data_IF_495019304455
#
_entry.id   IF_495019304455
#
_cell.length_a   1.000
_cell.length_b   1.000
_cell.length_c   1.000
_cell.angle_alpha   90.00
_cell.angle_beta   90.00
_cell.angle_gamma   90.00
#
_symmetry.space_group_name_H-M   'P 1'
#
loop_
_entity.id
_entity.type
_entity.pdbx_description
1 polymer ?
#
# COMPACT_ATOMS: atom_id res chain seq x y z
N UNK A 1 -13.45 12.19 -0.82
CA UNK A 1 -15.15 12.16 -1.09
C UNK A 1 -15.58 11.85 0.95
N UNK A 2 -16.49 12.47 1.19
CA UNK A 2 -17.25 11.81 1.97
C UNK A 2 -17.88 10.19 2.07
N UNK A 3 -17.99 9.61 2.77
CA UNK A 3 -18.02 8.36 2.63
C UNK A 3 -19.29 7.79 3.09
N UNK A 4 -20.13 7.03 2.81
CA UNK A 4 -21.26 6.92 3.35
C UNK A 4 -21.26 6.46 5.19
N UNK A 5 -19.87 5.97 5.58
CA UNK A 5 -19.54 5.80 7.03
C UNK A 5 -19.25 7.23 7.86
N UNK A 6 -19.64 8.21 7.26
CA UNK A 6 -19.41 9.53 7.70
C UNK A 6 -17.50 9.83 7.66
N UNK A 7 -17.12 9.11 7.61
CA UNK A 7 -15.54 9.11 7.31
C UNK A 7 -15.22 9.37 5.42
N UNK A 8 -13.91 10.90 5.63
CA UNK A 8 -13.46 11.35 3.92
C UNK A 8 -12.37 10.29 4.12
N UNK A 9 -12.50 9.66 2.61
CA UNK A 9 -11.65 9.12 2.05
C UNK A 9 -10.29 10.04 1.09
N UNK A 10 -8.95 10.45 2.42
CA UNK A 10 -7.81 10.85 2.23
C UNK A 10 -7.46 10.26 1.11
N UNK A 11 -7.23 9.66 0.66
CA UNK A 11 -6.48 8.78 -0.60
C UNK A 11 -6.89 9.06 -1.81
N UNK A 12 -7.89 9.86 -1.78
CA UNK A 12 -8.65 9.69 -3.15
C UNK A 12 -7.52 11.01 -4.06
N UNK A 13 -7.49 10.55 -5.53
CA UNK A 13 -6.48 11.49 -6.21
C UNK A 13 -5.61 12.14 -5.76
N UNK A 14 -4.98 11.47 -4.90
CA UNK A 14 -3.50 11.33 -4.15
C UNK A 14 -2.34 10.74 -4.84
N UNK A 15 -1.45 11.07 -5.15
CA UNK A 15 -0.40 10.05 -5.58
C UNK A 15 0.52 9.05 -5.21
N UNK A 16 0.65 7.46 -5.43
CA UNK A 16 0.99 6.99 -5.47
C UNK A 16 2.48 6.02 -5.41
N UNK A 17 3.16 5.67 -4.49
CA UNK A 17 4.24 5.51 -4.75
C UNK A 17 4.84 3.69 -4.59
N UNK A 18 5.03 3.26 -5.60
CA UNK A 18 5.28 1.98 -5.65
C UNK A 18 7.11 1.32 -5.65
N UNK A 19 7.34 0.50 -4.80
CA UNK A 19 8.82 -0.41 -4.96
C UNK A 19 8.48 -0.66 -6.73
N UNK A 20 10.37 -0.47 -7.20
CA UNK A 20 9.92 -0.59 -8.25
C UNK A 20 9.90 -2.12 -8.67
N UNK A 21 9.28 -2.07 -10.33
CA UNK A 21 9.46 -3.73 -10.52
C UNK A 21 10.55 -4.51 -10.97
N UNK A 22 10.16 -5.65 -10.73
CA UNK A 22 10.75 -6.73 -10.90
C UNK A 22 10.19 -7.05 -12.79
N UNK A 23 11.88 -6.79 -13.34
CA UNK A 23 11.49 -7.19 -14.75
C UNK A 23 10.99 -8.85 -15.35
N UNK A 24 10.26 -9.14 -14.35
CA UNK A 24 9.94 -10.31 -14.65
C UNK A 24 10.02 -10.96 -15.93
N UNK A 25 9.75 -10.20 -17.28
CA UNK A 25 9.63 -10.87 -18.41
C UNK A 25 11.09 -10.84 -19.17
N UNK A 26 12.30 -10.38 -18.81
CA UNK A 26 13.54 -10.57 -19.22
C UNK A 26 13.92 -11.40 -18.84
N UNK A 27 13.83 -12.08 -17.36
CA UNK A 27 14.32 -13.40 -16.64
C UNK A 27 13.43 -14.33 -16.44
N UNK A 28 12.61 -14.44 -17.07
CA UNK A 28 11.87 -15.55 -17.34
C UNK A 28 12.61 -16.79 -17.37
N UNK A 29 13.00 -17.26 -18.83
CA UNK A 29 14.27 -17.61 -19.08
C UNK A 29 16.09 -17.76 -18.19
N UNK A 30 15.85 -17.28 -17.01
CA UNK A 30 17.32 -16.87 -16.73
C UNK A 30 17.80 -18.03 -15.96
N UNK A 31 18.66 -18.51 -16.26
CA UNK A 31 19.83 -19.47 -15.93
C UNK A 31 20.36 -18.78 -14.47
N UNK A 32 20.25 -17.62 -14.61
CA UNK A 32 21.02 -16.67 -13.85
C UNK A 32 20.28 -15.81 -12.37
N UNK A 33 19.05 -16.85 -11.91
CA UNK A 33 19.11 -15.67 -10.56
C UNK A 33 19.74 -15.68 -9.56
N UNK A 34 20.20 -16.33 -9.29
CA UNK A 34 21.16 -16.39 -8.13
C UNK A 34 21.99 -15.19 -8.20
N UNK A 35 23.16 -14.98 -9.64
CA UNK A 35 23.84 -13.53 -10.04
C UNK A 35 23.20 -11.96 -9.89
N UNK A 36 21.46 -12.73 -10.12
CA UNK A 36 21.11 -11.11 -9.92
C UNK A 36 20.21 -11.14 -8.85
N UNK A 37 19.78 -11.85 -8.11
CA UNK A 37 19.33 -11.48 -6.67
C UNK A 37 20.18 -10.81 -5.80
N UNK A 38 21.85 -11.19 -6.12
CA UNK A 38 22.72 -10.45 -5.65
C UNK A 38 23.01 -9.09 -5.88
N UNK A 39 22.79 -9.01 -7.44
CA UNK A 39 22.83 -7.37 -8.06
C UNK A 39 21.67 -6.84 -7.77
N UNK A 40 20.50 -7.51 -7.26
CA UNK A 40 19.63 -6.41 -6.67
C UNK A 40 19.65 -5.94 -5.41
N UNK A 41 20.26 -7.39 -4.74
CA UNK A 41 20.51 -6.79 -3.41
C UNK A 41 21.03 -5.58 -3.13
N UNK A 42 22.25 -5.72 -4.55
CA UNK A 42 23.18 -4.75 -3.68
C UNK A 42 22.69 -2.88 -4.80
N UNK A 43 21.75 -3.33 -4.96
CA UNK A 43 21.27 -2.09 -5.58
C UNK A 43 20.22 -1.11 -4.95
N UNK A 44 20.49 -0.11 -4.19
CA UNK A 44 19.72 1.00 -3.53
C UNK A 44 18.22 0.44 -3.93
N UNK A 45 17.34 0.44 -3.22
CA UNK A 45 15.67 0.31 -3.34
C UNK A 45 14.97 1.64 -4.16
N UNK A 46 14.67 0.91 -5.12
CA UNK A 46 14.27 1.95 -6.25
C UNK A 46 12.66 1.93 -5.76
N UNK A 47 11.43 3.15 -6.48
CA UNK A 47 10.36 2.75 -6.74
C UNK A 47 9.87 3.99 -7.89
N UNK A 48 8.46 3.70 -8.35
CA UNK A 48 7.93 4.42 -9.03
C UNK A 48 6.73 5.35 -8.48
N UNK A 49 6.59 6.56 -9.30
CA UNK A 49 5.75 7.27 -8.97
C UNK A 49 4.34 6.66 -9.90
N UNK A 50 3.55 6.28 -9.34
CA UNK A 50 1.90 6.62 -10.20
C UNK A 50 1.53 7.93 -10.03
N UNK A 51 1.10 8.37 -10.75
CA UNK A 51 0.75 9.95 -11.32
C UNK A 51 -0.57 10.00 -11.76
N UNK A 52 -1.66 10.59 -10.47
CA UNK A 52 -3.30 10.84 -10.70
C UNK A 52 -3.46 11.26 -11.78
N UNK A 53 -4.71 11.05 -12.55
CA UNK A 53 -5.44 9.13 -12.01
C UNK A 53 -4.89 8.59 -12.04
N UNK A 54 -4.87 7.41 -11.18
CA UNK A 54 -4.49 5.86 -11.20
C UNK A 54 -5.48 5.14 -10.71
N UNK A 55 -5.72 4.02 -10.97
CA UNK A 55 -5.79 3.04 -10.11
C UNK A 55 -6.23 2.79 -8.78
N UNK A 56 -5.20 2.81 -8.51
CA UNK A 56 -5.36 2.48 -6.78
C UNK A 56 -5.90 3.83 -5.71
N UNK A 57 -6.25 5.10 -6.47
CA UNK A 57 -6.51 6.03 -5.52
C UNK A 57 -7.65 6.57 -6.24
N UNK A 58 -8.66 6.65 -7.04
CA UNK A 58 -9.54 7.03 -7.98
C UNK A 58 -10.94 7.18 -7.10
N UNK A 59 -11.02 5.78 -6.51
CA UNK A 59 -12.33 6.39 -5.57
C UNK A 59 -13.73 5.08 -6.43
N UNK A 60 -13.05 4.24 -7.42
CA UNK A 60 -13.73 3.78 -8.68
C UNK A 60 -13.95 2.20 -7.90
N UNK A 61 -13.14 1.58 -6.75
CA UNK A 61 -12.97 0.64 -6.34
C UNK A 61 -12.91 -0.66 -7.75
N UNK A 62 -13.61 -2.05 -6.73
CA UNK A 62 -13.47 -3.18 -8.09
C UNK A 62 -14.46 -2.44 -9.49
N UNK A 63 -13.76 -2.40 -10.96
CA UNK A 63 -14.54 -2.02 -12.34
C UNK A 63 -14.10 -3.34 -13.01
N UNK A 64 -15.57 -3.46 -13.70
CA UNK A 64 -15.81 -4.68 -14.35
C UNK A 64 -14.39 -4.39 -15.66
N UNK A 65 -13.91 -5.07 -16.56
CA UNK A 65 -13.23 -5.12 -18.01
C UNK A 65 -12.26 -3.96 -17.69
N UNK A 66 -11.76 -3.66 -16.65
CA UNK A 66 -10.42 -2.71 -16.28
C UNK A 66 -9.85 -3.84 -15.55
N UNK A 67 -8.03 -4.24 -15.97
CA UNK A 67 -7.41 -4.55 -15.16
C UNK A 67 -7.06 -3.74 -13.97
N UNK A 68 -7.30 -4.92 -12.79
CA UNK A 68 -5.97 -4.04 -11.51
C UNK A 68 -4.91 -3.42 -11.65
N UNK A 69 -4.62 -2.76 -10.91
CA UNK A 69 -3.05 -2.66 -10.53
C UNK A 69 -2.12 -4.11 -10.17
N UNK A 70 -1.84 -4.38 -10.94
CA UNK A 70 -0.67 -5.80 -11.16
C UNK A 70 0.58 -5.69 -10.96
N UNK A 71 1.36 -6.56 -10.12
CA UNK A 71 2.50 -6.95 -9.49
C UNK A 71 2.89 -8.51 -9.54
N UNK A 72 3.38 -8.48 -9.49
CA UNK A 72 4.53 -10.42 -9.73
C UNK A 72 5.16 -10.06 -8.78
N UNK A 73 4.66 -11.16 -7.41
CA UNK A 73 5.38 -11.14 -6.25
C UNK A 73 6.07 -12.42 -6.43
N UNK A 74 7.60 -11.99 -6.06
CA UNK A 74 8.92 -12.95 -6.11
C UNK A 74 8.25 -14.10 -4.64
N UNK A 75 9.01 -15.13 -4.55
CA UNK A 75 8.81 -16.14 -3.33
C UNK A 75 9.91 -15.92 -2.96
N UNK A 76 11.37 -14.82 -2.98
CA UNK A 76 12.27 -14.30 -2.12
C UNK A 76 11.28 -13.95 -0.85
N UNK A 77 11.48 -14.06 0.07
CA UNK A 77 10.83 -13.16 1.14
C UNK A 77 11.65 -12.05 1.32
N UNK A 78 12.81 -11.66 1.05
CA UNK A 78 13.82 -10.51 0.64
C UNK A 78 12.92 -9.81 0.29
N UNK A 79 12.32 -9.86 -1.10
CA UNK A 79 11.54 -8.65 -2.11
C UNK A 79 10.12 -8.79 -1.75
N UNK A 80 10.21 -7.71 -0.87
CA UNK A 80 8.90 -6.92 -0.19
C UNK A 80 8.42 -5.78 -0.86
N UNK A 81 7.24 -6.05 -1.08
CA UNK A 81 6.37 -5.15 -2.14
C UNK A 81 5.24 -4.17 -0.94
N UNK A 82 6.19 -3.11 -1.40
CA UNK A 82 4.86 -2.02 -0.42
C UNK A 82 4.55 -0.57 -1.67
N UNK A 83 3.14 -0.48 -1.22
CA UNK A 83 2.80 1.02 -1.64
C UNK A 83 2.40 2.00 -0.39
N UNK A 84 2.95 3.02 -0.92
CA UNK A 84 2.81 4.36 -0.46
C UNK A 84 2.09 5.23 -0.54
N UNK A 85 1.33 6.11 -0.02
CA UNK A 85 0.42 6.97 -0.48
C UNK A 85 0.48 8.41 0.26
N UNK A 86 0.90 9.42 -0.44
CA UNK A 86 1.34 11.00 -0.49
C UNK A 86 -0.17 11.43 -0.08
N UNK A 87 -0.42 11.77 1.17
CA UNK A 87 -2.15 12.16 1.45
C UNK A 87 -1.42 14.14 1.10
N UNK A 88 -0.93 14.30 0.65
CA UNK A 88 -0.89 15.60 0.32
C UNK A 88 0.07 16.44 1.35
N UNK A 89 -0.76 16.03 2.78
CA UNK A 89 -0.39 17.16 4.01
C UNK A 89 -0.88 16.54 5.30
N UNK A 90 -0.47 16.48 6.23
CA UNK A 90 -0.87 15.55 7.54
C UNK A 90 -2.42 15.76 7.66
N UNK A 91 -3.20 14.42 7.63
CA UNK A 91 -4.46 14.38 7.66
C UNK A 91 -4.59 13.41 9.15
N UNK A 92 -6.11 13.35 9.81
CA UNK A 92 -6.15 12.16 11.02
C UNK A 92 -6.59 11.39 10.14
N UNK A 93 -6.17 9.75 10.43
CA UNK A 93 -6.66 8.50 9.70
C UNK A 93 -6.68 7.94 10.93
N UNK A 94 -7.66 6.91 10.72
CA UNK A 94 -8.08 5.82 11.36
C UNK A 94 -8.51 4.61 10.81
N UNK A 95 -8.84 4.55 9.42
CA UNK A 95 -8.96 3.04 9.10
C UNK A 95 -8.35 3.36 7.82
N UNK A 96 -7.48 1.75 7.18
CA UNK A 96 -7.27 2.04 6.08
C UNK A 96 -7.90 0.38 5.16
N UNK A 97 -8.55 0.98 4.10
CA UNK A 97 -9.78 -0.04 3.19
C UNK A 97 -8.05 -0.67 2.26
N UNK A 98 -8.43 -1.88 1.58
CA UNK A 98 -7.60 -2.57 0.38
C UNK A 98 -8.69 -3.18 -0.21
N UNK A 99 -8.76 -2.95 -1.53
CA UNK A 99 -9.30 -4.01 -2.12
C UNK A 99 -8.56 -4.38 -3.26
N UNK A 100 -8.22 -6.02 -3.14
CA UNK A 100 -7.86 -6.70 -3.46
C UNK A 100 -8.65 -7.61 -4.81
N UNK A 101 -8.07 -8.21 -5.53
CA UNK A 101 -8.37 -8.77 -6.76
C UNK A 101 -9.06 -10.56 -6.15
N UNK A 102 -10.35 -10.63 -5.91
CA UNK A 102 -10.71 -11.81 -5.72
C UNK A 102 -10.52 -13.28 -5.93
N UNK A 103 -9.55 -13.18 -6.86
CA UNK A 103 -9.13 -14.88 -7.95
C UNK A 103 -7.74 -14.56 -7.29
N UNK A 104 -6.94 -13.43 -6.74
CA UNK A 104 -5.32 -13.44 -6.75
C UNK A 104 -4.60 -13.31 -5.44
N UNK A 105 -6.09 -13.68 -4.54
CA UNK A 105 -5.70 -13.13 -2.79
C UNK A 105 -4.68 -14.06 -1.71
N UNK A 106 -3.61 -13.63 -1.78
CA UNK A 106 -2.59 -14.69 -1.12
C UNK A 106 -1.35 -13.80 -0.38
N UNK A 107 -1.44 -12.61 -0.53
CA UNK A 107 -0.05 -12.03 0.47
C UNK A 107 -0.47 -11.27 1.90
N UNK A 108 0.08 -11.93 2.79
CA UNK A 108 -0.01 -11.01 4.09
C UNK A 108 0.54 -9.55 3.72
N UNK A 109 -0.25 -8.93 5.26
CA UNK A 109 0.55 -7.61 4.47
C UNK A 109 0.66 -7.21 6.35
N UNK A 110 1.24 -5.38 6.09
CA UNK A 110 1.00 -4.74 7.38
C UNK A 110 1.04 -3.21 6.81
N UNK A 111 0.06 -2.32 7.71
CA UNK A 111 0.19 -1.05 7.55
C UNK A 111 1.13 -0.43 8.43
N UNK A 112 1.89 0.91 7.86
CA UNK A 112 2.43 1.85 8.43
C UNK A 112 2.38 3.09 8.39
N UNK A 113 2.17 4.04 9.16
CA UNK A 113 2.20 5.62 9.06
C UNK A 113 3.48 6.18 8.71
N UNK A 114 4.10 6.85 8.11
CA UNK A 114 4.97 7.75 7.89
C UNK A 114 5.09 8.98 8.94
N UNK A 115 6.26 9.36 9.01
CA UNK A 115 6.46 10.75 9.51
C UNK A 115 6.57 11.66 9.09
N UNK A 116 4.99 12.67 9.54
CA UNK A 116 3.99 13.58 8.82
C UNK A 116 5.44 14.48 7.39
N UNK A 117 5.95 15.37 8.28
CA UNK A 117 6.62 16.25 7.31
C UNK A 117 8.27 15.88 6.69
N UNK A 118 8.64 14.91 7.03
CA UNK A 118 9.75 14.39 6.41
C UNK A 118 10.02 14.81 5.19
N UNK A 119 11.14 14.62 4.26
CA UNK A 119 11.43 14.72 3.23
C UNK A 119 10.94 13.22 2.49
N UNK A 120 10.83 13.43 1.23
CA UNK A 120 10.08 12.34 0.35
C UNK A 120 10.97 11.39 0.40
N UNK A 121 12.60 11.56 0.01
CA UNK A 121 13.57 10.81 0.51
C UNK A 121 13.22 9.77 1.49
N UNK A 122 13.32 10.15 2.81
CA UNK A 122 12.91 9.28 3.94
C UNK A 122 11.30 8.20 3.89
N UNK A 123 10.54 8.94 3.23
CA UNK A 123 9.45 7.97 3.28
C UNK A 123 9.48 7.02 2.47
N UNK A 124 10.31 7.07 1.15
CA UNK A 124 10.70 6.11 0.33
C UNK A 124 11.93 4.60 0.60
N UNK A 125 11.87 5.04 2.10
CA UNK A 125 13.66 4.09 2.03
C UNK A 125 12.25 2.65 2.05
N UNK A 126 13.22 1.62 1.86
CA UNK A 126 13.08 0.62 1.88
C UNK A 126 12.12 -0.38 3.07
N UNK A 127 11.76 -1.62 2.41
CA UNK A 127 11.11 -2.41 4.03
C UNK A 127 11.07 -2.43 5.11
N UNK A 128 12.60 -2.65 5.40
CA UNK A 128 13.15 -2.34 6.91
C UNK A 128 13.94 -0.81 7.10
N UNK A 129 12.62 0.01 6.44
CA UNK A 129 13.68 1.62 7.02
C UNK A 129 12.53 1.54 8.52
N UNK A 130 13.59 1.99 9.06
CA UNK A 130 13.27 2.72 10.42
C UNK A 130 12.55 4.23 10.51
N UNK A 131 12.10 4.58 9.40
CA UNK A 131 11.94 5.96 8.89
C UNK A 131 10.32 6.00 8.76
N UNK A 132 9.95 4.54 8.82
CA UNK A 132 8.28 4.10 9.00
C UNK A 132 8.17 4.00 10.78
N UNK A 133 7.72 4.84 11.33
CA UNK A 133 7.60 4.78 12.91
C UNK A 133 6.60 4.15 13.58
N UNK A 134 5.29 3.97 13.24
CA UNK A 134 4.07 4.16 13.56
C UNK A 134 3.96 2.60 13.15
N UNK A 135 3.38 1.37 13.57
CA UNK A 135 2.79 0.44 12.60
C UNK A 135 0.93 0.45 12.97
N UNK A 136 0.39 0.84 12.27
CA UNK A 136 -1.49 1.17 12.40
C UNK A 136 -1.57 0.00 12.24
N UNK A 137 -1.40 -0.80 11.77
CA UNK A 137 -2.55 -2.68 11.62
C UNK A 137 -0.86 -3.58 11.63
N UNK A 138 -1.29 -4.83 12.32
CA UNK A 138 -0.43 -5.55 12.22
C UNK A 138 -0.99 -6.48 10.53
N UNK A 139 0.14 -7.49 11.19
CA UNK A 139 0.40 -8.32 9.51
C UNK A 139 -0.83 -9.45 9.86
N UNK A 140 -1.70 -9.58 8.98
CA UNK A 140 -2.86 -10.19 8.34
C UNK A 140 -2.93 -10.88 7.54
N UNK A 141 -3.43 -11.90 7.51
CA UNK A 141 -3.56 -12.93 6.13
C UNK A 141 -4.69 -12.46 4.89
N UNK A 142 -3.95 -12.19 3.86
CA UNK A 142 -5.21 -11.64 2.88
C UNK A 142 -6.19 -13.04 2.54
N UNK A 143 -7.52 -13.07 3.20
CA UNK A 143 -8.65 -14.00 3.24
C UNK A 143 -9.13 -13.31 2.38
N UNK A 144 -9.96 -11.96 2.08
CA UNK A 144 -11.11 -11.15 1.58
C UNK A 144 -10.67 -10.50 0.63
N UNK A 145 -11.66 -10.42 -0.56
CA UNK A 145 -11.57 -9.01 -1.65
C UNK A 145 -11.22 -8.22 -0.97
N UNK A 146 -11.83 -7.63 0.04
CA UNK A 146 -11.97 -6.06 0.82
C UNK A 146 -11.09 -6.96 2.41
N UNK A 147 -9.99 -6.23 2.27
CA UNK A 147 -9.56 -5.86 3.77
C UNK A 147 -9.78 -4.43 4.92
N UNK A 148 -10.43 -4.58 5.56
CA UNK A 148 -10.71 -3.31 6.14
C UNK A 148 -10.02 -3.04 7.80
N UNK A 149 -9.02 -2.18 8.11
CA UNK A 149 -8.21 -2.20 9.14
C UNK A 149 -8.19 -1.28 9.77
N UNK A 150 -9.09 -1.14 10.88
CA UNK A 150 -9.50 -0.30 12.01
C UNK A 150 -8.03 0.51 13.00
N UNK A 151 -8.03 1.47 13.47
CA UNK A 151 -7.22 1.48 14.72
C UNK A 151 -7.33 2.99 15.35
N UNK A 152 -6.65 3.57 15.98
CA UNK A 152 -6.45 4.45 17.07
C UNK A 152 -6.48 5.34 15.89
N UNK A 153 -7.06 6.38 16.10
CA UNK A 153 -6.76 7.98 15.24
C UNK A 153 -5.19 8.59 15.16
N UNK A 154 -4.45 8.38 14.10
CA UNK A 154 -3.33 8.85 13.83
C UNK A 154 -3.25 10.16 13.20
N UNK A 155 -2.30 11.31 13.22
CA UNK A 155 -1.94 12.19 12.32
C UNK A 155 -0.86 12.11 11.45
N UNK A 156 -1.13 11.78 10.25
CA UNK A 156 0.02 11.25 9.34
C UNK A 156 0.16 11.54 7.60
N UNK A 157 1.23 11.96 7.31
CA UNK A 157 0.70 12.41 5.63
C UNK A 157 1.10 11.55 4.82
N UNK A 158 1.45 10.43 5.46
CA UNK A 158 2.03 9.21 4.87
C UNK A 158 1.26 7.92 4.65
N UNK A 159 0.87 6.75 4.45
CA UNK A 159 0.19 5.67 4.74
C UNK A 159 0.90 4.32 3.71
N UNK A 160 1.67 3.34 3.94
CA UNK A 160 2.26 2.56 3.86
C UNK A 160 1.65 1.18 4.02
N UNK A 161 1.33 0.39 2.83
CA UNK A 161 1.22 -1.06 2.92
C UNK A 161 2.36 -1.83 2.51
N UNK A 162 2.64 -2.27 3.51
CA UNK A 162 3.95 -3.43 2.66
C UNK A 162 3.24 -4.81 3.12
N UNK A 163 3.53 -5.50 1.64
CA UNK A 163 3.08 -7.18 1.58
C UNK A 163 4.14 -8.05 1.88
N UNK A 164 4.16 -8.76 3.00
CA UNK A 164 5.02 -9.39 3.78
C UNK A 164 4.90 -10.93 3.30
N UNK A 165 4.08 -11.73 3.23
CA UNK A 165 4.42 -12.73 2.66
C UNK A 165 3.98 -13.11 0.69
N UNK A 166 4.82 -13.71 0.00
CA UNK A 166 4.70 -14.16 -1.28
C UNK A 166 3.71 -15.72 -1.30
N UNK A 167 2.45 -15.45 -2.19
CA UNK A 167 1.78 -16.27 -2.37
C UNK A 167 2.78 -17.70 -2.39
N UNK A 168 1.86 -19.29 -1.26
CA UNK A 168 2.39 -20.46 -1.70
C UNK A 168 2.90 -20.64 -3.05
N UNK A 169 4.36 -21.38 -3.40
CA UNK A 169 4.32 -21.62 -5.11
C UNK A 169 3.34 -22.64 -5.27
N UNK A 170 2.79 -22.28 -6.41
CA UNK A 170 2.29 -23.67 -6.95
C UNK A 170 0.52 -23.20 -6.81
N UNK A 171 0.01 -22.40 -6.36
CA UNK A 171 -0.79 -21.20 -6.33
C UNK A 171 -0.89 -20.36 -7.54
N UNK A 172 -1.96 -20.55 -8.62
CA UNK A 172 -1.86 -19.06 -10.01
C UNK A 172 -2.28 -18.32 -9.24
N UNK A 173 -1.44 -16.36 -9.15
CA UNK A 173 -0.07 -16.90 -8.84
C UNK A 173 0.24 -15.97 -8.17
N UNK A 174 1.78 -16.08 -7.56
CA UNK A 174 2.69 -14.72 -7.24
C UNK A 174 2.29 -13.50 -7.98
N UNK A 175 1.16 -12.96 -7.92
CA UNK A 175 0.42 -11.75 -8.26
C UNK A 175 0.17 -10.72 -6.95
N UNK A 176 0.93 -9.70 -6.85
CA UNK A 176 -0.44 -8.63 -6.04
C UNK A 176 -1.34 -7.70 -6.97
N UNK A 177 -2.43 -7.87 -6.41
CA UNK A 177 -3.92 -7.12 -7.74
C UNK A 177 -4.54 -6.25 -7.01
N UNK A 178 -4.89 -5.35 -7.29
CA UNK A 178 -4.92 -4.03 -6.19
C UNK A 178 -5.83 -3.55 -7.36
N UNK A 179 -7.08 -3.23 -7.10
CA UNK A 179 -8.56 -2.13 -7.18
C UNK A 179 -8.13 -0.77 -6.97
N UNK A 180 -8.04 -0.71 -5.23
CA UNK A 180 -7.87 0.60 -4.42
C UNK A 180 -7.54 0.35 -3.16
N UNK A 181 -7.00 1.20 -3.17
CA UNK A 181 -6.78 1.77 -1.42
C UNK A 181 -7.38 2.72 -0.68
N UNK A 182 -8.03 2.92 0.23
CA UNK A 182 -9.00 3.80 0.78
C UNK A 182 -8.04 4.18 1.98
N UNK A 183 -7.62 5.62 2.21
CA UNK A 183 -6.44 5.83 3.51
C UNK A 183 -8.10 6.78 3.95
N UNK A 184 -8.72 6.75 4.93
CA UNK A 184 -9.70 7.25 5.33
C UNK A 184 -9.64 7.73 6.94
N UNK A 185 -10.59 8.72 7.33
CA UNK A 185 -10.18 9.26 8.59
C UNK A 185 -11.85 9.65 9.16
N UNK A 186 -11.90 10.70 10.07
CA UNK A 186 -12.92 11.58 10.43
C UNK A 186 -13.20 12.86 9.44
N UNK A 187 -14.34 12.52 9.35
CA UNK A 187 -14.93 14.25 8.89
C UNK A 187 -15.20 15.25 9.50
N UNK A 188 -13.74 15.78 10.06
CA UNK A 188 -13.60 17.17 10.85
C UNK A 188 -14.77 18.79 10.71
N UNK A 189 -15.05 18.47 9.22
CA UNK A 189 -15.87 19.88 8.85
C UNK A 189 -17.51 19.19 9.02
N UNK A 190 -17.83 18.37 9.29
CA UNK A 190 -19.81 17.88 9.63
C UNK A 190 -19.05 17.79 11.17
N UNK A 191 -18.02 17.27 12.15
CA UNK A 191 -18.10 17.04 13.86
C UNK A 191 -18.43 18.38 14.18
N UNK A 192 -19.36 18.60 15.30
CA UNK A 192 -19.38 20.33 16.01
C UNK A 192 -18.20 20.33 16.70
N UNK A 193 -18.14 21.42 17.50
CA UNK A 193 -16.85 21.74 17.84
C UNK A 193 -16.57 20.97 19.07
N UNK A 194 -17.30 20.73 19.73
CA UNK A 194 -17.43 19.59 21.26
C UNK A 194 -16.82 18.35 21.19
N UNK A 195 -16.76 17.85 19.93
CA UNK A 195 -16.03 16.61 19.40
C UNK A 195 -14.59 16.70 18.98
N UNK A 196 -13.75 17.61 19.19
CA UNK A 196 -12.54 17.75 18.75
C UNK A 196 -11.79 17.50 20.28
N UNK A 197 -12.22 16.84 20.83
CA UNK A 197 -11.46 16.27 22.29
C UNK A 197 -10.55 15.69 21.86
N UNK A 198 -8.83 15.59 21.95
CA UNK A 198 -8.04 14.46 22.40
C UNK A 198 -7.91 14.58 23.34
N UNK A 199 -7.46 12.96 23.73
CA UNK A 199 -7.08 12.33 24.88
C UNK A 199 -5.84 11.31 24.44
#
# INVERSE_FOLDING_TARGET
AILPTGRVNWALSCAAFVSKRFPFKEFKYARDRGRWLEEFRAQQAGWNALKPPHELTDGQGLRPGVEPWIRHAESDPSYVHWIAIDLGQPRDVDEVVIAHDPEWVSAGFRIEAGPGDKPWSAALAGPQSKAWGDLLAEESENRSPVSRCSFACRTTRWVRVLYTHPAPVGMTANRLALWEIEVRGPDRVSLPLSGRKYT
#
